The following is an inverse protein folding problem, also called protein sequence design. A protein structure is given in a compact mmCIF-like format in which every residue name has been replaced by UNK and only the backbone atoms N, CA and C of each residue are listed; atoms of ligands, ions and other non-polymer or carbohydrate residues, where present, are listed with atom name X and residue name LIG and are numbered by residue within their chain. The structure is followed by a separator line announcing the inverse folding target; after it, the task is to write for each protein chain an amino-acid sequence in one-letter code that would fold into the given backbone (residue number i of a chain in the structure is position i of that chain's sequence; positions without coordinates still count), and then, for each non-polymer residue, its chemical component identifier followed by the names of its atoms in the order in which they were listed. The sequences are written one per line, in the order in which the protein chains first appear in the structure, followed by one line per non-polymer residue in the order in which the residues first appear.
data_IF_470549827009
#
_entry.id   IF_470549827009
#
_cell.length_a   1.000
_cell.length_b   1.000
_cell.length_c   1.000
_cell.angle_alpha   90.00
_cell.angle_beta   90.00
_cell.angle_gamma   90.00
#
_symmetry.space_group_name_H-M   'P 1'
#
loop_
_entity.id
_entity.type
_entity.pdbx_description
1 polymer ?
#
# COMPACT_ATOMS: atom_id res chain seq x y z
N UNK A 1 -1.86 -30.92 3.63
CA UNK A 1 -2.32 -31.55 4.88
C UNK A 1 -3.83 -31.48 5.54
N UNK A 2 -4.44 -31.23 4.52
CA UNK A 2 -5.85 -31.06 4.56
C UNK A 2 -6.40 -30.15 5.66
N UNK A 3 -5.24 -29.03 6.14
CA UNK A 3 -6.15 -27.63 7.11
C UNK A 3 -6.00 -26.82 6.43
N UNK A 4 -7.37 -26.15 6.44
CA UNK A 4 -7.57 -24.27 6.46
C UNK A 4 -6.22 -23.88 6.37
N UNK A 5 -5.95 -23.23 5.31
CA UNK A 5 -5.04 -22.13 5.47
C UNK A 5 -5.43 -20.78 4.81
N UNK A 6 -5.58 -19.56 5.31
CA UNK A 6 -5.77 -18.32 4.43
C UNK A 6 -4.60 -16.99 5.18
N UNK A 7 -4.67 -16.20 3.99
CA UNK A 7 -3.64 -15.15 4.73
C UNK A 7 -4.42 -14.16 5.20
N UNK A 8 -4.29 -13.57 5.87
CA UNK A 8 -5.09 -12.36 6.75
C UNK A 8 -4.15 -11.03 6.18
N UNK A 9 -4.70 -9.95 5.43
CA UNK A 9 -4.22 -8.91 4.88
C UNK A 9 -4.49 -7.82 5.55
N UNK A 10 -4.50 -7.36 6.65
CA UNK A 10 -5.22 -6.18 7.58
C UNK A 10 -5.58 -4.83 6.45
N UNK A 11 -4.81 -4.72 5.83
CA UNK A 11 -4.91 -3.26 5.36
C UNK A 11 -6.54 -3.21 4.18
N UNK A 12 -6.36 -4.89 3.48
CA UNK A 12 -8.30 -4.86 3.02
C UNK A 12 -9.12 -4.20 3.89
N UNK A 13 -8.69 -4.19 4.85
CA UNK A 13 -10.14 -3.90 5.87
C UNK A 13 -9.65 -2.71 6.21
N UNK A 14 -8.57 -1.51 5.42
CA UNK A 14 -8.58 -0.25 5.59
C UNK A 14 -9.67 0.56 5.56
N UNK A 15 -9.84 1.82 6.21
CA UNK A 15 -11.25 2.22 5.96
C UNK A 15 -11.49 2.87 4.67
N UNK A 16 -10.32 3.46 4.43
CA UNK A 16 -10.11 3.93 2.96
C UNK A 16 -10.23 3.30 1.47
N UNK A 17 -9.41 1.75 2.32
CA UNK A 17 -9.76 1.04 1.12
C UNK A 17 -10.98 0.46 0.50
N UNK A 18 -11.63 -0.21 1.91
CA UNK A 18 -13.10 -0.55 1.50
C UNK A 18 -13.95 0.50 1.19
N UNK A 19 -13.86 2.03 1.76
CA UNK A 19 -14.73 2.80 1.33
C UNK A 19 -14.32 3.16 -0.18
N UNK A 20 -13.52 3.04 -1.13
CA UNK A 20 -12.97 2.64 -2.58
C UNK A 20 -13.46 2.09 -3.13
N UNK A 21 -13.36 0.53 -2.20
CA UNK A 21 -13.75 -0.45 -2.72
C UNK A 21 -15.34 -0.43 -3.43
N UNK A 22 -15.67 -0.09 -2.13
CA UNK A 22 -17.49 -0.06 -1.95
C UNK A 22 -18.58 1.47 -3.08
N UNK A 23 -17.06 2.04 -3.41
CA UNK A 23 -17.42 3.38 -4.64
C UNK A 23 -16.65 2.47 -6.01
N UNK A 24 -16.05 1.83 -5.83
CA UNK A 24 -15.93 1.10 -6.76
C UNK A 24 -16.94 0.09 -7.32
N UNK A 25 -17.38 -0.79 -6.37
CA UNK A 25 -18.39 -1.66 -7.30
C UNK A 25 -19.57 -1.09 -7.69
N UNK A 26 -20.53 0.14 -7.02
CA UNK A 26 -21.15 1.11 -7.19
C UNK A 26 -21.13 1.93 -8.53
N UNK A 27 -19.84 1.41 -9.25
CA UNK A 27 -20.13 1.72 -10.61
C UNK A 27 -19.25 3.31 -10.45
N UNK A 28 -18.63 4.33 -9.11
CA UNK A 28 -18.68 5.63 -9.59
C UNK A 28 -17.62 6.17 -10.42
N UNK A 29 -16.65 5.42 -10.23
CA UNK A 29 -15.20 5.17 -10.73
C UNK A 29 -15.32 4.66 -12.57
N UNK A 30 -16.00 3.98 -13.12
CA UNK A 30 -16.86 3.80 -13.70
C UNK A 30 -15.19 2.44 -14.17
N UNK A 31 -14.74 2.38 -15.44
CA UNK A 31 -13.80 1.19 -15.99
C UNK A 31 -12.51 1.53 -15.11
N UNK A 32 -12.09 1.07 -13.83
CA UNK A 32 -10.88 1.12 -13.45
C UNK A 32 -9.63 0.62 -14.44
N UNK A 33 -9.20 1.58 -14.90
CA UNK A 33 -7.78 1.13 -15.60
C UNK A 33 -6.19 1.28 -14.91
N UNK A 34 -6.43 2.14 -13.74
CA UNK A 34 -4.79 1.90 -13.14
C UNK A 34 -4.87 1.32 -11.81
N UNK A 35 -4.02 0.93 -10.96
CA UNK A 35 -4.15 1.43 -9.16
C UNK A 35 -2.81 1.48 -8.94
N UNK A 36 -2.51 2.13 -7.95
CA UNK A 36 -0.61 2.31 -7.36
C UNK A 36 -1.26 1.92 -5.74
N UNK A 37 -0.03 1.29 -5.25
CA UNK A 37 -0.12 1.18 -3.87
C UNK A 37 1.77 1.01 -3.54
N UNK A 38 1.86 0.87 -2.22
CA UNK A 38 2.70 0.29 -1.85
C UNK A 38 3.44 0.37 -0.55
N UNK A 39 4.78 -0.04 0.38
CA UNK A 39 5.01 -0.24 1.50
C UNK A 39 5.98 0.64 1.96
N UNK A 40 5.52 1.92 1.76
CA UNK A 40 6.52 3.48 1.93
C UNK A 40 6.55 3.57 3.52
N UNK A 41 7.45 2.94 4.07
CA UNK A 41 7.75 2.92 5.71
C UNK A 41 9.59 3.08 6.23
N UNK A 42 9.58 4.25 6.15
CA UNK A 42 11.18 4.41 7.27
C UNK A 42 11.33 2.84 8.02
N UNK A 43 12.07 1.98 7.71
CA UNK A 43 12.37 0.81 8.39
C UNK A 43 13.52 1.11 8.99
N UNK A 44 14.84 2.02 8.94
CA UNK A 44 15.80 1.96 9.05
C UNK A 44 16.24 1.61 10.40
N UNK A 45 15.70 2.10 11.34
CA UNK A 45 15.95 1.15 12.81
C UNK A 45 15.54 -0.03 13.04
N UNK A 46 14.66 -0.18 12.22
CA UNK A 46 13.94 -1.57 12.45
C UNK A 46 14.95 -2.61 11.96
N UNK A 47 15.20 -2.44 10.71
CA UNK A 47 16.24 -3.08 10.00
C UNK A 47 17.71 -3.11 10.30
N UNK A 48 18.52 -2.30 11.10
CA UNK A 48 19.54 -1.88 11.75
C UNK A 48 19.61 -2.86 12.82
N UNK A 49 18.86 -3.09 13.67
CA UNK A 49 18.66 -3.64 14.66
C UNK A 49 18.26 -5.14 14.88
N UNK A 50 18.03 -5.46 13.35
CA UNK A 50 17.19 -7.26 13.12
C UNK A 50 18.57 -7.89 13.28
N UNK A 51 19.53 -7.78 13.33
CA UNK A 51 20.43 -8.90 13.35
C UNK A 51 20.72 -9.35 14.99
N UNK A 52 20.39 -8.28 16.39
CA UNK A 52 20.09 -8.79 17.42
C UNK A 52 19.15 -8.99 17.81
N UNK A 53 17.89 -8.63 16.83
CA UNK A 53 16.38 -9.28 17.12
C UNK A 53 16.36 -10.36 16.74
N UNK A 54 16.77 -10.95 15.82
CA UNK A 54 16.65 -11.73 14.06
C UNK A 54 15.51 -11.35 13.73
N UNK A 55 15.56 -10.02 13.96
CA UNK A 55 14.13 -9.81 12.78
C UNK A 55 14.84 -10.07 10.83
N UNK A 56 13.62 -11.07 10.47
CA UNK A 56 13.82 -11.52 9.20
C UNK A 56 14.20 -10.70 8.34
N UNK A 57 14.15 -9.01 7.75
CA UNK A 57 14.14 -8.15 7.18
C UNK A 57 15.62 -7.69 7.26
N UNK A 58 16.47 -8.15 7.86
CA UNK A 58 18.03 -7.64 8.00
C UNK A 58 18.68 -9.16 6.86
N UNK A 59 18.48 -10.13 7.48
CA UNK A 59 18.72 -11.15 5.98
C UNK A 59 18.23 -10.76 4.85
N UNK A 60 17.11 -10.43 4.70
CA UNK A 60 16.23 -10.45 3.37
C UNK A 60 17.03 -9.10 2.25
N UNK A 61 17.31 -8.17 3.25
CA UNK A 61 18.07 -7.19 2.48
C UNK A 61 19.40 -6.96 2.57
N UNK A 62 19.99 -8.67 3.21
CA UNK A 62 21.25 -8.50 2.69
C UNK A 62 21.74 -9.41 1.40
N UNK A 63 21.07 -9.93 1.27
CA UNK A 63 20.69 -11.02 0.15
C UNK A 63 19.64 -11.39 -0.96
N UNK A 64 18.75 -10.28 -1.19
CA UNK A 64 17.29 -10.09 -2.28
C UNK A 64 17.48 -8.78 -2.40
N UNK A 65 16.67 -8.86 -3.54
CA UNK A 65 16.93 -7.62 -4.67
C UNK A 65 15.49 -7.38 -4.95
N UNK A 66 14.84 -7.11 -4.49
CA UNK A 66 13.02 -7.60 -4.88
C UNK A 66 11.86 -6.66 -4.16
N UNK A 67 10.65 -6.43 -4.92
CA UNK A 67 9.65 -5.81 -3.62
C UNK A 67 9.40 -7.13 -3.02
N UNK A 68 9.47 -6.89 -1.43
CA UNK A 68 9.56 -7.66 -0.37
C UNK A 68 8.48 -7.84 0.44
N UNK A 69 7.91 -6.53 0.32
CA UNK A 69 6.47 -6.43 1.13
C UNK A 69 5.22 -5.81 1.19
N UNK A 70 5.20 -6.74 -1.22
CA UNK A 70 3.69 -6.25 -1.53
C UNK A 70 2.46 -6.07 -1.07
N UNK A 71 2.13 -7.35 0.05
CA UNK A 71 0.62 -7.92 0.56
C UNK A 71 -0.48 -6.76 1.12
N UNK A 72 0.87 -5.71 1.93
CA UNK A 72 -0.76 -4.71 1.94
C UNK A 72 -1.19 -3.64 1.34
N UNK A 73 -0.38 -3.22 -0.22
CA UNK A 73 -1.06 -2.28 -1.08
C UNK A 73 -1.76 -3.72 -2.04
N UNK A 74 -1.02 -4.64 -2.45
CA UNK A 74 -1.61 -5.57 -3.51
C UNK A 74 -2.67 -6.39 -3.01
N UNK A 75 -2.80 -6.14 -1.86
CA UNK A 75 -4.35 -6.97 -1.33
C UNK A 75 -5.56 -6.05 -1.37
N UNK A 76 -5.47 -5.38 -0.69
CA UNK A 76 -6.58 -4.35 -1.76
C UNK A 76 -6.63 -3.86 -3.17
N UNK A 77 -5.65 -3.80 -3.75
CA UNK A 77 -5.78 -3.71 -5.53
C UNK A 77 -6.21 -4.69 -5.75
N UNK A 78 -5.77 -5.94 -5.18
CA UNK A 78 -6.38 -7.07 -5.99
C UNK A 78 -7.71 -7.34 -5.72
N UNK A 79 -8.63 -6.97 -4.32
CA UNK A 79 -9.82 -6.90 -4.22
C UNK A 79 -10.78 -5.71 -5.51
N UNK A 80 -10.39 -4.80 -5.77
CA UNK A 80 -10.43 -3.25 -6.51
C UNK A 80 -10.81 -4.15 -8.06
N UNK A 81 -9.73 -5.19 -8.73
CA UNK A 81 -9.57 -5.27 -9.81
C UNK A 81 -10.39 -6.56 -9.87
N UNK A 82 -10.64 -7.43 -8.44
CA UNK A 82 -11.22 -8.91 -9.07
C UNK A 82 -9.95 -9.77 -9.25
N UNK A 83 -9.12 -9.95 -8.93
CA UNK A 83 -7.94 -10.82 -9.42
C UNK A 83 -8.43 -12.11 -8.66
N UNK A 84 -8.07 -12.99 -9.69
CA UNK A 84 -8.20 -14.40 -9.24
C UNK A 84 -10.02 -14.74 -9.41
N UNK A 85 -10.67 -13.53 -9.74
CA UNK A 85 -12.15 -13.65 -9.65
C UNK A 85 -12.80 -13.13 -10.39
N UNK A 86 -12.21 -13.65 -11.90
CA UNK A 86 -12.89 -12.74 -13.32
C UNK A 86 -11.30 -12.00 -13.91
N UNK A 87 -10.47 -11.68 -13.41
CA UNK A 87 -9.23 -11.07 -13.36
C UNK A 87 -7.86 -11.75 -12.96
N UNK A 88 -6.75 -11.46 -13.20
CA UNK A 88 -5.58 -11.84 -13.12
C UNK A 88 -4.23 -11.04 -13.30
N UNK A 89 -3.20 -11.51 -13.03
CA UNK A 89 -1.80 -10.77 -13.34
C UNK A 89 -1.36 -11.23 -14.41
N UNK A 90 -0.69 -10.96 -15.32
CA UNK A 90 -0.44 -11.80 -16.72
C UNK A 90 1.08 -11.39 -16.80
N UNK A 91 1.75 -10.33 -16.73
CA UNK A 91 3.18 -9.58 -16.60
C UNK A 91 3.64 -8.70 -15.75
N UNK A 92 4.50 -9.24 -15.56
CA UNK A 92 5.38 -8.16 -14.58
C UNK A 92 6.96 -7.34 -14.97
N UNK A 93 7.59 -6.78 -14.57
CA UNK A 93 8.65 -6.26 -14.58
C UNK A 93 9.00 -5.01 -13.35
N UNK A 94 10.04 -5.16 -12.63
CA UNK A 94 10.27 -4.59 -11.24
C UNK A 94 11.64 -4.35 -11.73
N UNK A 95 12.37 -3.32 -10.80
CA UNK A 95 13.66 -2.19 -11.44
C UNK A 95 13.70 -1.76 -9.96
N UNK A 96 14.70 -1.87 -9.10
CA UNK A 96 15.81 -1.28 -8.43
C UNK A 96 16.57 -0.50 -8.47
N UNK A 97 16.05 0.90 -7.52
CA UNK A 97 17.56 1.81 -7.18
C UNK A 97 18.56 1.11 -6.67
N UNK A 98 20.19 1.62 -6.45
CA UNK A 98 20.96 1.45 -5.67
C UNK A 98 20.67 1.30 -4.25
N UNK A 99 21.42 0.66 -3.45
CA UNK A 99 21.30 0.22 -1.96
C UNK A 99 22.31 1.68 -1.33
N UNK A 100 21.79 2.61 -1.16
CA UNK A 100 22.59 3.94 -0.01
C UNK A 100 22.17 4.13 1.41
N UNK A 101 20.54 3.92 1.37
CA UNK A 101 19.94 4.49 2.49
C UNK A 101 20.47 3.27 3.95
N UNK A 102 20.21 2.18 4.05
CA UNK A 102 20.58 1.83 5.20
C UNK A 102 22.16 1.87 5.48
N UNK A 103 23.28 1.81 4.65
CA UNK A 103 24.56 2.08 4.73
C UNK A 103 24.69 3.73 5.61
N UNK A 104 24.10 4.76 5.03
CA UNK A 104 24.43 5.71 5.37
C UNK A 104 23.91 5.93 7.05
N UNK A 105 22.70 5.62 7.07
CA UNK A 105 21.94 5.45 8.65
C UNK A 105 22.98 4.27 9.59
N UNK A 106 23.43 3.64 9.48
CA UNK A 106 24.05 2.80 10.22
C UNK A 106 25.39 3.22 10.24
N UNK A 107 25.75 3.64 9.13
CA UNK A 107 27.17 4.87 9.61
C UNK A 107 27.54 5.82 10.65
N UNK A 108 25.86 6.56 10.79
CA UNK A 108 25.67 7.60 11.41
C UNK A 108 24.98 7.24 12.67
N UNK A 109 24.27 6.50 12.84
CA UNK A 109 24.09 5.88 14.22
C UNK A 109 24.65 4.79 14.90
N UNK A 110 25.50 4.26 14.70
CA UNK A 110 26.47 3.18 15.33
C UNK A 110 27.33 3.56 14.88
N UNK A 111 28.11 3.86 13.52
CA UNK A 111 29.26 4.05 13.79
C UNK A 111 30.47 3.26 12.98
N UNK A 112 31.36 3.61 12.15
CA UNK A 112 32.47 3.15 11.26
C UNK A 112 32.50 1.70 12.07
N UNK A 113 32.55 1.26 13.04
CA UNK A 113 32.97 0.48 13.77
C UNK A 113 31.75 -0.99 14.05
N UNK A 114 30.93 -0.47 13.49
CA UNK A 114 29.52 -1.45 13.66
C UNK A 114 29.45 -2.24 12.26
N UNK A 115 29.54 -3.70 12.40
CA UNK A 115 29.77 -4.42 11.40
C UNK A 115 28.64 -4.31 10.32
N UNK A 116 27.49 -4.63 10.55
CA UNK A 116 26.81 -4.37 9.78
C UNK A 116 26.69 -2.81 8.81
N UNK A 117 27.14 -2.05 9.29
CA UNK A 117 27.51 -0.72 8.49
C UNK A 117 28.85 -0.94 7.18
N UNK A 118 29.40 -2.09 7.60
CA UNK A 118 30.52 -2.15 6.44
C UNK A 118 30.08 -3.36 5.29
N UNK A 119 28.93 -4.24 5.79
CA UNK A 119 27.97 -4.62 4.48
C UNK A 119 27.37 -3.98 3.21
N UNK A 120 27.48 -4.99 1.94
CA UNK A 120 26.85 -4.67 1.27
C UNK A 120 25.13 -5.12 1.63
N UNK A 121 24.29 -4.10 1.18
CA UNK A 121 22.84 -4.91 1.46
C UNK A 121 22.51 -5.04 -0.40
N UNK A 122 21.69 -5.84 -0.79
CA UNK A 122 21.47 -6.30 -1.87
C UNK A 122 20.45 -5.11 -2.35
N UNK A 123 19.26 -5.63 -1.34
CA UNK A 123 18.14 -4.43 -1.46
C UNK A 123 18.29 -3.20 -2.22
N UNK A 124 17.92 -2.46 -3.13
CA UNK A 124 17.33 -1.82 -3.75
C UNK A 124 16.68 -0.52 -2.54
N UNK A 125 17.06 0.84 -2.55
CA UNK A 125 16.31 1.39 -1.45
C UNK A 125 14.61 1.40 -2.06
N UNK A 126 14.63 1.72 -3.23
CA UNK A 126 13.48 1.77 -3.69
C UNK A 126 13.39 0.54 -4.89
N UNK A 127 12.17 0.04 -4.58
CA UNK A 127 11.72 -1.01 -6.41
C UNK A 127 10.34 -0.35 -6.51
N UNK A 128 10.40 -0.45 -7.70
CA UNK A 128 9.31 0.22 -8.39
C UNK A 128 8.85 -1.25 -9.60
N UNK A 129 7.83 -1.84 -9.32
CA UNK A 129 7.23 -2.96 -10.14
C UNK A 129 5.80 -2.59 -10.83
N UNK A 130 5.68 -3.00 -11.89
CA UNK A 130 4.58 -2.60 -12.63
C UNK A 130 3.96 -3.84 -13.42
N UNK A 131 2.74 -4.31 -13.07
CA UNK A 131 1.89 -5.71 -13.10
C UNK A 131 1.30 -5.25 -14.37
N UNK A 132 0.96 -5.65 -15.12
CA UNK A 132 -0.60 -6.18 -16.42
C UNK A 132 -1.27 -6.97 -16.09
N UNK A 133 -2.61 -6.41 -15.93
CA UNK A 133 -3.42 -7.21 -15.68
C UNK A 133 -4.24 -7.79 -17.32
N UNK A 134 -5.21 -8.59 -16.94
CA UNK A 134 -5.59 -9.49 -18.38
C UNK A 134 -6.62 -8.64 -18.90
N UNK A 135 -7.44 -8.17 -18.18
CA UNK A 135 -8.85 -7.27 -18.63
C UNK A 135 -7.99 -5.59 -19.07
N UNK A 136 -6.79 -5.85 -18.84
CA UNK A 136 -6.02 -4.47 -19.35
C UNK A 136 -5.66 -3.62 -18.15
N UNK A 137 -6.02 -3.54 -17.46
CA UNK A 137 -5.54 -2.41 -16.03
C UNK A 137 -4.04 -2.76 -15.66
N UNK A 138 -3.30 -2.10 -15.55
CA UNK A 138 -2.18 -1.76 -14.65
C UNK A 138 -2.15 -1.14 -13.05
N UNK A 139 -1.05 -2.00 -12.46
CA UNK A 139 -0.70 -1.72 -11.44
C UNK A 139 0.64 -1.39 -11.36
N UNK A 140 1.07 -0.06 -10.22
CA UNK A 140 2.33 0.04 -10.21
C UNK A 140 2.49 0.10 -8.32
N UNK A 141 3.69 -0.82 -8.48
CA UNK A 141 3.68 -0.99 -6.69
C UNK A 141 5.22 -0.44 -6.54
N UNK A 142 5.38 0.17 -5.13
CA UNK A 142 6.65 0.93 -4.76
C UNK A 142 7.04 -0.03 -3.12
N UNK A 143 7.93 0.10 -2.95
CA UNK A 143 9.19 -0.44 -2.38
C UNK A 143 9.73 0.58 -1.69
N UNK A 144 9.82 1.28 -0.29
CA UNK A 144 10.68 1.83 0.17
C UNK A 144 10.67 1.97 1.69
N UNK A 145 11.74 1.20 2.04
CA UNK A 145 11.74 1.01 3.44
C UNK A 145 12.94 1.73 4.08
N UNK A 146 14.20 1.95 3.03
CA UNK A 146 15.77 2.33 3.90
C UNK A 146 15.74 4.26 3.59
N UNK A 147 15.15 4.54 3.25
CA UNK A 147 15.04 5.80 3.15
C UNK A 147 14.85 6.94 4.22
N UNK A 148 14.47 8.03 4.38
CA UNK A 148 14.34 8.69 5.49
C UNK A 148 12.86 9.47 4.67
N UNK A 149 11.32 8.99 5.72
CA UNK A 149 10.08 9.46 5.12
C UNK A 149 8.63 9.32 5.89
N UNK A 150 7.62 10.17 5.66
CA UNK A 150 6.76 9.84 6.29
C UNK A 150 5.97 8.27 5.78
N UNK A 151 5.33 7.30 6.89
CA UNK A 151 4.24 6.82 6.18
C UNK A 151 3.65 6.80 5.22
N UNK A 152 3.16 6.16 4.39
CA UNK A 152 1.86 5.81 3.14
C UNK A 152 2.38 4.46 2.44
N UNK A 153 0.91 4.39 2.33
CA UNK A 153 0.83 2.87 1.14
C UNK A 153 0.53 3.42 0.43
N UNK A 154 0.33 4.72 -0.62
CA UNK A 154 0.12 5.01 -1.76
C UNK A 154 -0.90 4.90 -2.41
N UNK A 155 -2.02 4.12 -1.67
CA UNK A 155 -3.46 3.33 -2.69
C UNK A 155 -3.77 4.52 -3.02
N UNK A 156 -3.77 4.12 -4.61
CA UNK A 156 -4.24 4.80 -5.62
C UNK A 156 -5.49 4.06 -6.60
N UNK A 157 -6.22 4.13 -6.80
CA UNK A 157 -7.71 3.99 -7.76
C UNK A 157 -7.78 4.78 -8.58
N UNK A 158 -7.91 4.60 -9.98
CA UNK A 158 -7.62 5.48 -11.29
C UNK A 158 -8.64 4.45 -12.08
N UNK A 159 -10.42 5.23 -12.01
CA UNK A 159 -11.08 5.05 -13.45
C UNK A 159 -11.76 6.03 -14.07
N UNK A 160 -12.16 5.66 -15.85
CA UNK A 160 -12.69 6.53 -16.27
C UNK A 160 -13.72 7.79 -15.98
N UNK A 161 -14.27 7.38 -14.36
CA UNK A 161 -15.65 8.49 -14.02
C UNK A 161 -14.31 8.90 -12.90
N UNK A 162 -13.49 8.27 -12.24
CA UNK A 162 -13.25 8.72 -11.45
C UNK A 162 -11.76 8.24 -10.62
N UNK A 163 -11.55 8.79 -9.88
CA UNK A 163 -10.62 8.48 -8.99
C UNK A 163 -10.12 8.34 -7.55
N UNK A 164 -9.21 8.04 -6.40
CA UNK A 164 -8.91 8.46 -5.39
C UNK A 164 -7.46 8.03 -5.25
N UNK A 165 -6.71 8.83 -4.45
CA UNK A 165 -5.64 9.35 -4.29
C UNK A 165 -5.12 9.47 -2.43
N UNK A 166 -4.75 8.78 -1.71
CA UNK A 166 -4.37 8.24 -0.46
C UNK A 166 -3.49 9.52 0.32
N UNK A 167 -2.19 9.87 -0.60
CA UNK A 167 -1.55 10.48 -0.19
C UNK A 167 -1.95 12.16 0.06
N UNK A 168 -3.06 12.44 -0.53
CA UNK A 168 -3.82 13.60 -0.38
C UNK A 168 -4.96 13.56 0.18
N UNK A 169 -5.97 12.41 0.63
CA UNK A 169 -6.80 11.59 0.43
C UNK A 169 -8.31 12.58 0.05
N UNK A 170 -7.45 12.68 -1.55
CA UNK A 170 -8.48 12.86 -2.60
C UNK A 170 -9.25 11.97 -3.21
N UNK A 171 -10.56 12.40 -3.20
CA UNK A 171 -11.34 11.95 -4.55
C UNK A 171 -12.54 12.39 -5.33
N UNK A 172 -12.05 12.30 -6.47
CA UNK A 172 -12.21 13.16 -8.10
C UNK A 172 -13.60 12.63 -8.48
N UNK A 173 -14.74 12.77 -8.81
CA UNK A 173 -15.51 12.36 -8.97
C UNK A 173 -16.24 13.35 -10.52
N UNK A 174 -15.62 12.62 -11.77
CA UNK A 174 -15.95 13.31 -13.09
C UNK A 174 -17.84 13.62 -13.16
N UNK A 175 -18.40 14.91 -13.60
CA UNK A 175 -19.75 15.46 -13.51
C UNK A 175 -20.68 15.66 -12.18
N UNK A 176 -19.46 15.47 -10.86
CA UNK A 176 -19.81 16.07 -9.61
C UNK A 176 -18.46 16.90 -9.32
N UNK A 177 -17.08 17.24 -9.31
CA UNK A 177 -16.51 17.81 -9.17
C UNK A 177 -15.87 18.69 -10.86
N UNK A 178 -15.74 19.97 -10.31
CA UNK A 178 -15.13 20.88 -11.68
C UNK A 178 -13.89 20.62 -11.65
N UNK A 179 -14.40 19.91 -13.27
CA UNK A 179 -12.74 19.35 -13.96
C UNK A 179 -11.80 20.40 -14.57
N UNK A 180 -12.04 21.95 -14.49
CA UNK A 180 -11.69 22.97 -14.92
C UNK A 180 -11.09 24.09 -14.10
N UNK A 181 -11.07 23.60 -12.54
CA UNK A 181 -10.78 24.51 -11.58
C UNK A 181 -9.23 24.12 -11.02
N UNK A 182 -8.25 25.56 -11.84
CA UNK A 182 -7.35 25.28 -11.33
C UNK A 182 -6.59 25.64 -10.07
N UNK A 183 -7.48 25.72 -8.91
CA UNK A 183 -6.91 25.77 -7.67
C UNK A 183 -7.02 24.11 -7.50
N UNK A 184 -5.33 23.72 -7.64
CA UNK A 184 -4.27 22.31 -7.32
C UNK A 184 -4.95 21.76 -6.52
N UNK A 185 -5.41 22.38 -4.71
CA UNK A 185 -5.31 21.37 -3.77
C UNK A 185 -6.47 21.74 -3.50
N UNK A 186 -7.71 22.09 -4.04
CA UNK A 186 -9.43 22.16 -3.54
C UNK A 186 -10.05 20.57 -3.12
N UNK A 187 -9.41 19.42 -3.81
CA UNK A 187 -9.99 18.57 -3.61
C UNK A 187 -9.25 18.01 -2.90
N UNK A 188 -7.99 18.55 -1.82
CA UNK A 188 -7.54 17.84 -1.40
C UNK A 188 -7.97 17.62 0.25
N UNK A 189 -8.35 16.30 1.15
CA UNK A 189 -9.11 15.86 1.71
C UNK A 189 -10.46 15.44 1.37
N UNK A 190 -11.26 15.97 -0.05
CA UNK A 190 -12.36 15.66 -0.08
C UNK A 190 -12.81 14.47 0.34
N UNK A 191 -11.75 13.02 0.60
CA UNK A 191 -12.27 11.65 0.47
C UNK A 191 -13.58 11.72 2.06
N UNK A 192 -13.39 12.46 2.64
CA UNK A 192 -14.11 13.04 4.09
C UNK A 192 -15.85 13.24 3.43
N UNK A 193 -16.11 13.85 2.51
CA UNK A 193 -17.48 14.44 1.62
C UNK A 193 -17.84 12.96 1.67
N UNK A 194 -17.16 11.69 1.62
CA UNK A 194 -17.97 10.90 0.70
C UNK A 194 -18.13 9.72 1.74
N UNK A 195 -17.73 10.22 3.00
CA UNK A 195 -17.65 8.68 4.10
C UNK A 195 -18.82 8.51 4.63
N UNK A 196 -20.26 9.48 4.93
CA UNK A 196 -21.25 9.14 5.19
C UNK A 196 -21.90 8.22 4.47
N UNK A 197 -22.04 8.41 2.67
CA UNK A 197 -22.87 7.76 1.65
C UNK A 197 -21.87 6.52 1.63
N UNK A 198 -20.38 6.11 1.30
CA UNK A 198 -20.01 4.57 1.18
C UNK A 198 -18.81 4.19 1.70
N UNK A 199 -19.13 4.71 3.43
CA UNK A 199 -18.46 4.27 4.33
C UNK A 199 -18.84 2.26 4.03
N UNK A 200 -17.73 1.20 3.87
CA UNK A 200 -18.41 -0.02 3.68
C UNK A 200 -19.27 -0.69 5.34
N UNK A 201 -20.08 -1.11 4.67
CA UNK A 201 -21.33 -1.46 5.48
C UNK A 201 -20.11 -1.99 6.45
N UNK A 202 -19.27 -2.84 6.60
CA UNK A 202 -18.77 -3.18 7.76
C UNK A 202 -18.16 -2.08 8.58
N UNK A 203 -17.56 -1.60 8.19
CA UNK A 203 -17.20 -0.19 8.82
C UNK A 203 -18.33 0.43 9.60
N UNK A 204 -19.38 0.61 8.93
CA UNK A 204 -20.32 1.51 9.62
C UNK A 204 -21.04 0.57 10.99
N UNK A 205 -21.04 -0.51 10.55
CA UNK A 205 -21.56 -1.42 11.74
C UNK A 205 -20.16 -1.43 13.00
N UNK A 206 -19.02 -1.53 12.68
CA UNK A 206 -17.75 -1.50 13.64
C UNK A 206 -17.62 -0.19 14.30
N UNK A 207 -17.89 0.90 13.43
CA UNK A 207 -18.13 2.49 14.16
C UNK A 207 -18.80 2.38 15.33
N UNK A 208 -20.29 1.76 15.12
CA UNK A 208 -21.95 2.01 15.94
C UNK A 208 -20.95 0.50 16.81
N UNK A 209 -20.31 -0.07 17.13
CA UNK A 209 -19.85 -1.14 18.39
C UNK A 209 -18.67 -0.66 18.77
N UNK A 210 -18.12 0.49 18.68
CA UNK A 210 -16.52 1.57 19.11
C UNK A 210 -15.56 0.28 18.53
N UNK A 211 -14.62 1.08 18.05
CA UNK A 211 -13.12 0.71 17.14
C UNK A 211 -12.58 -0.06 18.24
N UNK A 212 -11.82 -0.99 18.35
CA UNK A 212 -10.94 -1.93 18.64
C UNK A 212 -9.52 -2.46 17.92
N UNK A 213 -9.04 -2.56 18.81
CA UNK A 213 -7.53 -3.65 18.25
C UNK A 213 -6.37 -2.57 17.71
N UNK A 214 -5.41 -3.01 16.77
CA UNK A 214 -3.67 -2.13 16.25
C UNK A 214 -4.70 -2.12 14.92
N UNK A 215 -4.06 -0.92 14.39
CA UNK A 215 -3.94 -0.52 12.85
C UNK A 215 -5.33 0.36 12.41
N UNK A 216 -5.95 0.98 13.60
CA UNK A 216 -6.95 1.71 13.57
C UNK A 216 -8.03 1.27 13.44
N UNK A 217 -8.38 -0.69 13.84
CA UNK A 217 -8.96 -1.42 14.12
C UNK A 217 -9.14 -2.36 12.69
N UNK A 218 -7.90 -2.13 11.72
CA UNK A 218 -8.08 -3.15 10.68
C UNK A 218 -7.52 -4.31 11.20
N UNK A 219 -6.70 -4.72 12.32
CA UNK A 219 -6.54 -6.09 12.79
C UNK A 219 -7.52 -6.70 13.12
N UNK A 220 -8.11 -5.85 13.87
CA UNK A 220 -9.68 -6.58 14.54
C UNK A 220 -10.48 -6.81 13.26
N UNK A 221 -10.67 -6.12 12.25
CA UNK A 221 -11.52 -6.24 11.30
C UNK A 221 -11.27 -7.80 10.88
N UNK A 222 -10.28 -7.88 10.30
CA UNK A 222 -9.58 -9.34 9.72
C UNK A 222 -10.24 -10.40 10.04
N UNK A 223 -9.88 -10.72 11.48
CA UNK A 223 -10.27 -11.55 12.47
C UNK A 223 -11.47 -11.84 12.11
N UNK A 224 -12.33 -10.56 12.03
CA UNK A 224 -14.04 -11.06 12.53
C UNK A 224 -14.92 -11.34 10.79
N UNK A 225 -13.70 -11.40 9.83
CA UNK A 225 -14.86 -11.37 8.31
C UNK A 225 -14.13 -12.66 7.66
#
# INVERSE_FOLDING_TARGET
TGVPCMMLENCCFGRDELMVLNMVRRGLFGEVVHCQGGYRHDLREEVSTGREMRHYRFRNYLYRNCENYPTHELGPIANVLDINRGNRMLTLVSVASKAAGLHEYLLREKGPDYDAANMNFAQGDVVTTIIKCARGETICLTLDTTLPRAYSRGFHVQGTKGMYMEDNKSVFLDGKDNEYDFKWNERWNSAEEYREQYDHPVWKKYLAEGVRGGHDGMDWLVFRA
#
